data_IF_281306350377
#
_entry.id   IF_281306350377
#
_cell.length_a   1.000
_cell.length_b   1.000
_cell.length_c   1.000
_cell.angle_alpha   90.00
_cell.angle_beta   90.00
_cell.angle_gamma   90.00
#
_symmetry.space_group_name_H-M   'P 1'
#
loop_
_entity.id
_entity.type
_entity.pdbx_description
1 polymer ?
#
# COMPACT_ATOMS: atom_id res chain seq x y z
N UNK A 1 16.34 -19.25 -6.26
CA UNK A 1 16.94 -18.65 -6.04
C UNK A 1 16.97 -17.48 -5.53
N UNK A 2 17.98 -17.22 -4.30
CA UNK A 2 17.82 -15.85 -3.63
C UNK A 2 18.13 -14.91 -4.39
N UNK A 3 17.38 -13.89 -4.77
CA UNK A 3 17.48 -12.34 -5.92
C UNK A 3 19.03 -11.79 -5.03
N UNK A 4 19.96 -11.63 -5.40
CA UNK A 4 21.21 -10.91 -5.00
C UNK A 4 21.28 -9.85 -4.68
N UNK A 5 20.44 -9.16 -5.72
CA UNK A 5 20.19 -7.71 -6.03
C UNK A 5 19.52 -7.21 -4.21
N UNK A 6 18.25 -8.00 -4.10
CA UNK A 6 17.22 -7.90 -2.92
C UNK A 6 18.05 -8.14 -1.31
N UNK A 7 18.98 -9.01 -1.65
CA UNK A 7 20.00 -9.37 -0.48
C UNK A 7 20.23 -8.16 0.05
N UNK A 8 21.16 -7.73 -1.12
CA UNK A 8 22.30 -6.43 -0.58
C UNK A 8 21.75 -5.54 0.20
N UNK A 9 20.65 -4.91 -0.64
CA UNK A 9 19.76 -4.22 -0.43
C UNK A 9 18.82 -4.12 1.47
N UNK A 10 18.74 -5.67 1.14
CA UNK A 10 18.24 -5.69 2.64
C UNK A 10 19.05 -5.39 3.56
N UNK A 11 20.37 -5.96 3.18
CA UNK A 11 21.63 -6.27 4.75
C UNK A 11 21.86 -4.44 4.56
N UNK A 12 21.81 -3.29 3.92
CA UNK A 12 22.26 -1.72 3.70
C UNK A 12 21.25 -1.17 4.52
N UNK A 13 19.80 -1.85 4.25
CA UNK A 13 18.65 -0.86 4.36
C UNK A 13 18.46 -1.43 5.49
N UNK A 14 17.98 0.32 6.35
CA UNK A 14 17.57 0.16 8.25
C UNK A 14 16.10 0.91 8.13
N UNK A 15 14.59 0.21 8.40
CA UNK A 15 13.40 1.14 8.60
C UNK A 15 13.98 2.07 9.53
N UNK A 16 13.54 3.29 9.41
CA UNK A 16 13.46 4.86 9.86
C UNK A 16 11.72 4.81 10.47
N UNK A 17 11.18 5.03 9.24
CA UNK A 17 9.99 5.58 9.37
C UNK A 17 8.81 5.28 8.25
N UNK A 18 7.79 5.50 8.98
CA UNK A 18 6.73 4.95 7.70
C UNK A 18 5.31 5.91 7.84
N UNK A 19 4.90 6.48 7.55
CA UNK A 19 3.99 7.91 7.39
C UNK A 19 3.50 8.46 6.35
N UNK A 20 2.23 8.70 6.32
CA UNK A 20 1.22 9.24 5.65
C UNK A 20 1.26 10.28 5.44
N UNK A 21 1.44 10.48 3.85
CA UNK A 21 1.90 11.62 3.28
C UNK A 21 0.31 12.62 3.18
N UNK A 22 -0.70 11.55 1.92
CA UNK A 22 -1.90 12.08 1.45
C UNK A 22 -2.77 10.95 1.98
N UNK A 23 -3.81 11.38 1.85
CA UNK A 23 -5.10 11.00 2.26
C UNK A 23 -6.44 11.45 1.29
N UNK A 24 -7.15 10.62 0.89
CA UNK A 24 -8.87 10.72 0.29
C UNK A 24 -9.49 9.78 0.47
N UNK A 25 -10.79 9.90 1.11
CA UNK A 25 -11.47 9.39 1.93
C UNK A 25 -12.77 10.16 1.62
N UNK A 26 -13.81 9.40 0.35
CA UNK A 26 -14.98 9.58 0.08
C UNK A 26 -15.82 9.26 -0.14
N UNK A 27 -17.14 9.45 -0.35
CA UNK A 27 -18.06 9.19 -1.29
C UNK A 27 -18.06 9.52 -2.74
N UNK A 28 -18.97 9.13 -3.57
CA UNK A 28 -19.09 9.94 -4.65
C UNK A 28 -20.58 10.23 -5.24
N UNK A 29 -20.86 11.32 -5.51
CA UNK A 29 -22.52 11.74 -5.63
C UNK A 29 -23.14 11.44 -4.58
N UNK A 30 -24.52 11.18 -4.60
CA UNK A 30 -25.41 11.26 -3.74
C UNK A 30 -25.61 9.91 -2.54
N UNK A 31 -24.65 9.02 -3.15
CA UNK A 31 -24.14 7.72 -2.52
C UNK A 31 -23.97 7.81 -0.83
N UNK A 32 -24.86 7.29 -0.16
CA UNK A 32 -24.22 7.42 1.64
C UNK A 32 -24.55 6.18 1.95
N UNK A 33 -23.55 5.25 2.28
CA UNK A 33 -23.47 4.28 2.66
C UNK A 33 -23.88 3.74 4.02
N UNK A 34 -24.18 4.74 5.19
CA UNK A 34 -25.26 5.03 6.45
C UNK A 34 -26.48 4.68 5.57
N UNK A 35 -27.40 4.63 4.97
CA UNK A 35 -28.32 4.42 4.00
C UNK A 35 -28.51 3.63 3.17
N UNK A 36 -27.38 2.86 2.89
CA UNK A 36 -27.42 1.90 1.89
C UNK A 36 -28.20 0.75 1.84
N UNK A 37 -29.07 -0.01 1.76
CA UNK A 37 -29.84 -0.95 2.16
C UNK A 37 -29.16 -2.39 1.13
N UNK A 38 -28.94 -2.10 0.60
CA UNK A 38 -27.60 -3.55 -0.22
C UNK A 38 -26.19 -3.13 -0.81
N UNK A 39 -25.52 -3.69 -0.39
CA UNK A 39 -24.53 -3.53 -0.68
C UNK A 39 -23.93 -4.52 -1.46
N UNK A 40 -24.55 -5.79 -1.78
CA UNK A 40 -23.83 -6.67 -2.63
C UNK A 40 -24.10 -6.59 -3.88
N UNK A 41 -24.20 -5.21 -4.86
CA UNK A 41 -24.08 -4.76 -5.91
C UNK A 41 -23.04 -4.53 -6.55
N UNK A 42 -22.02 -3.96 -5.15
CA UNK A 42 -20.86 -3.41 -4.91
C UNK A 42 -19.63 -4.61 -4.87
N UNK A 43 -18.47 -4.15 -6.02
CA UNK A 43 -17.35 -5.23 -5.92
C UNK A 43 -16.30 -3.82 -5.49
N UNK A 44 -15.47 -4.38 -4.20
CA UNK A 44 -13.86 -3.85 -4.11
C UNK A 44 -13.40 -3.98 -5.14
N UNK A 45 -12.43 -2.61 -5.69
CA UNK A 45 -11.36 -2.68 -5.97
C UNK A 45 -10.65 -2.43 -5.00
N UNK A 46 -9.10 -3.26 -5.98
CA UNK A 46 -7.34 -2.34 -4.87
C UNK A 46 -6.62 -1.91 -5.75
N UNK A 47 -6.10 -0.82 -5.40
CA UNK A 47 -4.61 -0.30 -6.15
C UNK A 47 -3.64 -0.39 -4.47
N UNK A 48 -2.17 -0.53 -5.70
CA UNK A 48 -0.96 -1.06 -4.99
C UNK A 48 -0.28 -1.00 -5.91
N UNK A 49 0.81 0.35 -5.98
CA UNK A 49 1.63 1.16 -6.84
C UNK A 49 2.69 1.34 -5.96
N UNK A 50 3.86 0.79 -6.23
CA UNK A 50 4.96 1.70 -6.04
C UNK A 50 4.79 2.78 -6.62
N UNK A 51 4.95 3.79 -6.36
CA UNK A 51 4.99 5.04 -7.22
C UNK A 51 6.47 5.50 -7.89
N UNK A 52 7.55 5.91 -6.88
CA UNK A 52 8.78 6.30 -6.75
C UNK A 52 9.54 6.09 -5.53
N UNK A 53 11.28 5.94 -5.74
CA UNK A 53 11.89 6.07 -4.41
C UNK A 53 13.06 6.90 -4.77
N UNK A 54 13.61 7.98 -4.26
CA UNK A 54 14.41 8.92 -3.90
C UNK A 54 15.34 8.67 -2.77
N UNK A 55 16.56 8.90 -3.31
CA UNK A 55 17.48 8.61 -1.99
C UNK A 55 17.96 10.43 -1.75
N UNK A 56 17.75 10.58 -0.71
CA UNK A 56 18.02 12.00 0.21
C UNK A 56 19.81 12.10 1.23
N UNK A 57 20.63 12.84 0.74
CA UNK A 57 21.60 13.33 1.76
C UNK A 57 21.12 14.00 2.84
N UNK A 58 21.76 13.37 3.90
CA UNK A 58 21.55 13.80 5.07
C UNK A 58 22.80 15.02 5.55
N UNK A 59 22.95 15.20 6.32
CA UNK A 59 23.74 16.08 7.41
C UNK A 59 24.63 14.83 7.87
N UNK A 60 26.14 15.15 7.61
CA UNK A 60 27.04 14.18 8.26
C UNK A 60 27.12 12.74 7.37
N UNK A 61 27.71 12.59 5.65
CA UNK A 61 27.64 11.82 5.15
C UNK A 61 26.27 10.66 5.40
N UNK A 62 25.25 10.78 6.09
CA UNK A 62 24.12 10.26 5.43
C UNK A 62 23.64 9.94 4.48
N UNK A 63 22.92 8.68 3.93
CA UNK A 63 21.85 8.71 3.40
C UNK A 63 20.53 8.19 3.20
N UNK A 64 19.73 8.75 2.97
CA UNK A 64 18.11 8.51 3.42
C UNK A 64 17.25 7.70 2.25
N UNK A 65 16.82 6.76 2.38
CA UNK A 65 15.91 6.13 1.08
C UNK A 65 14.52 6.22 1.00
N UNK A 66 13.91 7.04 0.72
CA UNK A 66 12.46 7.24 0.63
C UNK A 66 11.62 6.77 -0.54
N UNK A 67 10.74 5.76 -0.07
CA UNK A 67 9.77 4.78 -1.03
C UNK A 67 8.61 5.16 -0.53
N UNK A 68 7.51 5.78 -2.27
CA UNK A 68 6.66 6.04 -2.15
C UNK A 68 5.41 5.39 -2.60
N UNK A 69 4.93 5.18 -1.78
CA UNK A 69 3.27 3.52 -2.35
C UNK A 69 1.81 4.27 -2.26
N UNK A 70 1.43 4.05 -3.30
CA UNK A 70 -0.35 4.78 -3.15
C UNK A 70 -0.82 3.28 -2.92
N UNK A 71 -1.88 3.19 -2.00
CA UNK A 71 -2.60 2.12 -1.60
C UNK A 71 -4.07 2.90 -1.97
N UNK A 72 -4.90 1.77 -2.36
CA UNK A 72 -6.77 1.83 -2.50
C UNK A 72 -7.13 1.29 -2.66
N UNK A 73 -8.46 1.41 -2.24
CA UNK A 73 -10.01 0.60 -1.87
C UNK A 73 -10.87 1.36 -2.79
N UNK A 74 -11.86 1.23 -3.72
CA UNK A 74 -13.07 1.66 -4.34
C UNK A 74 -13.83 0.76 -4.16
N UNK A 75 -15.06 1.03 -4.34
CA UNK A 75 -16.79 0.47 -4.05
C UNK A 75 -17.19 0.59 -5.35
N UNK A 76 -17.59 -0.48 -6.34
CA UNK A 76 -18.04 0.06 -7.69
C UNK A 76 -18.97 -0.96 -7.95
N UNK A 77 -19.97 -0.51 -8.61
CA UNK A 77 -20.90 -0.63 -9.12
C UNK A 77 -21.08 -1.08 -11.21
N UNK A 78 -20.60 -2.28 -10.86
CA UNK A 78 -19.97 -3.07 -12.28
C UNK A 78 -21.34 -3.19 -13.29
N UNK A 79 -22.55 -2.75 -13.12
CA UNK A 79 -23.51 -2.74 -13.52
C UNK A 79 -23.85 -1.69 -14.06
N UNK A 80 -23.33 -0.39 -13.87
CA UNK A 80 -23.48 0.98 -13.79
C UNK A 80 -22.77 1.57 -15.33
N UNK A 81 -23.02 1.17 -16.57
CA UNK A 81 -22.27 1.77 -17.57
C UNK A 81 -21.15 2.90 -17.59
N UNK A 82 -21.63 3.85 -17.13
CA UNK A 82 -20.51 4.95 -16.89
C UNK A 82 -19.62 4.46 -15.69
N UNK A 83 -18.53 4.68 -16.51
CA UNK A 83 -16.79 4.50 -15.42
C UNK A 83 -17.31 5.51 -14.35
N UNK A 84 -17.14 6.78 -14.40
CA UNK A 84 -17.42 7.90 -13.80
C UNK A 84 -18.58 7.43 -12.48
N UNK A 85 -19.66 7.26 -12.91
CA UNK A 85 -20.40 6.80 -11.74
C UNK A 85 -20.45 5.44 -11.11
N UNK A 86 -19.92 5.04 -11.91
CA UNK A 86 -19.51 3.42 -11.30
C UNK A 86 -18.84 3.40 -9.92
N UNK A 87 -18.14 4.65 -9.37
CA UNK A 87 -17.92 4.34 -8.25
C UNK A 87 -18.73 4.62 -7.35
N UNK A 88 -18.73 4.35 -5.98
CA UNK A 88 -19.31 4.98 -5.28
C UNK A 88 -18.55 5.96 -4.66
N UNK A 89 -17.54 4.78 -3.17
CA UNK A 89 -16.87 5.36 -2.59
C UNK A 89 -15.72 5.28 -2.78
N UNK A 90 -14.70 5.76 -2.10
CA UNK A 90 -12.80 5.54 -2.41
C UNK A 90 -12.63 5.79 -1.45
N UNK A 91 -11.46 5.34 -1.02
CA UNK A 91 -9.87 5.56 -0.02
C UNK A 91 -9.04 5.41 -0.65
N UNK A 92 -8.52 6.39 -0.66
CA UNK A 92 -6.81 6.11 -1.31
C UNK A 92 -5.88 6.63 -0.10
N UNK A 93 -4.66 6.47 -0.40
CA UNK A 93 -3.75 7.18 0.31
C UNK A 93 -2.27 6.89 -0.23
N UNK A 94 -1.52 7.66 -0.10
CA UNK A 94 0.04 7.85 -0.30
C UNK A 94 1.19 7.71 1.11
N UNK A 95 1.59 6.47 1.52
CA UNK A 95 2.70 6.74 2.19
C UNK A 95 3.72 6.50 1.36
N UNK A 96 4.75 6.81 2.74
CA UNK A 96 6.04 6.94 2.33
C UNK A 96 6.88 5.91 3.60
N UNK A 97 7.80 5.42 3.03
CA UNK A 97 8.96 4.28 3.93
C UNK A 97 9.97 5.01 3.90
N UNK A 98 10.80 5.20 4.86
CA UNK A 98 11.96 5.72 4.88
C UNK A 98 12.86 4.82 5.30
N UNK A 99 14.08 4.88 4.66
CA UNK A 99 15.36 3.70 5.08
C UNK A 99 16.96 4.21 5.28
N UNK A 100 17.43 4.29 6.58
CA UNK A 100 18.70 4.37 6.57
C UNK A 100 19.28 4.08 5.27
N UNK A 101 20.29 4.29 4.93
CA UNK A 101 21.89 3.36 3.83
C UNK A 101 22.91 3.43 4.68
N UNK A 102 23.19 2.11 5.49
CA UNK A 102 24.35 1.59 5.46
C UNK A 102 25.40 2.31 4.63
N UNK A 103 25.51 1.99 3.26
CA UNK A 103 26.27 2.37 2.25
C UNK A 103 25.49 2.32 0.91
N UNK A 104 26.51 3.05 0.16
CA UNK A 104 26.03 3.35 -1.30
C UNK A 104 25.40 1.48 -1.89
N UNK A 105 23.98 1.83 -2.84
CA UNK A 105 23.29 0.90 -3.21
C UNK A 105 23.53 1.08 -4.71
N UNK A 106 23.15 0.38 -5.68
CA UNK A 106 23.09 0.42 -7.15
C UNK A 106 21.83 1.03 -7.18
N UNK A 107 21.28 1.34 -7.78
CA UNK A 107 20.27 1.63 -8.36
C UNK A 107 19.34 0.04 -8.57
N UNK A 108 19.76 -0.82 -9.17
CA UNK A 108 18.93 -1.86 -9.44
C UNK A 108 18.38 -2.76 -8.20
N UNK A 109 19.41 -2.60 -7.35
CA UNK A 109 19.45 -3.19 -5.92
C UNK A 109 17.74 -2.30 -5.08
N UNK A 110 18.13 -0.77 -5.12
CA UNK A 110 17.31 0.26 -4.71
C UNK A 110 15.60 -0.50 -5.05
N UNK A 111 15.61 -0.26 -6.59
CA UNK A 111 14.36 -0.67 -7.18
C UNK A 111 13.66 -1.83 -6.89
N UNK A 112 14.57 -2.84 -6.76
CA UNK A 112 14.61 -4.39 -6.08
C UNK A 112 13.62 -4.49 -5.22
N UNK A 113 14.27 -3.92 -3.90
CA UNK A 113 14.03 -3.51 -2.62
C UNK A 113 12.28 -2.46 -2.71
N UNK A 114 12.52 -1.21 -3.27
CA UNK A 114 11.37 -0.60 -3.53
C UNK A 114 9.99 -1.43 -3.75
N UNK A 115 10.05 -2.24 -5.09
CA UNK A 115 9.29 -2.92 -5.61
C UNK A 115 8.76 -3.93 -4.25
N UNK A 116 9.68 -4.97 -3.99
CA UNK A 116 9.12 -6.20 -3.21
C UNK A 116 9.20 -6.35 -1.51
N UNK A 117 9.71 -5.29 -1.46
CA UNK A 117 10.19 -5.04 0.60
C UNK A 117 9.28 -4.05 0.91
N UNK A 118 9.32 -2.60 0.53
CA UNK A 118 9.15 -1.24 0.94
C UNK A 118 7.09 -1.68 1.29
N UNK A 119 6.54 -2.29 0.47
CA UNK A 119 4.83 -2.42 0.38
C UNK A 119 5.33 -3.43 1.96
N UNK A 120 5.56 -4.66 2.25
CA UNK A 120 5.85 -4.85 3.21
C UNK A 120 5.63 -4.43 4.33
N UNK A 121 6.62 -3.49 4.73
CA UNK A 121 6.49 -2.44 5.89
C UNK A 121 5.56 -1.49 5.91
N UNK A 122 4.79 -0.65 4.83
CA UNK A 122 4.01 -0.11 4.37
C UNK A 122 2.14 -0.63 4.45
N UNK A 123 2.26 -2.19 4.88
CA UNK A 123 1.00 -2.85 4.66
C UNK A 123 0.19 -2.95 6.41
N UNK A 124 0.90 -2.86 7.61
CA UNK A 124 0.12 -2.98 8.60
C UNK A 124 -0.17 -1.25 8.64
N UNK A 125 0.25 -0.29 8.43
CA UNK A 125 -0.63 1.06 8.39
C UNK A 125 -1.37 1.05 7.50
N UNK A 126 -1.87 0.79 6.17
CA UNK A 126 -3.04 0.66 4.98
C UNK A 126 -4.00 0.09 5.68
N UNK A 127 -3.48 -1.18 6.27
CA UNK A 127 -4.75 -2.13 6.68
C UNK A 127 -5.20 -1.15 8.19
N UNK A 128 -4.70 -0.74 8.99
CA UNK A 128 -5.29 0.21 9.81
C UNK A 128 -6.29 1.50 9.58
N UNK A 129 -5.89 1.98 8.44
CA UNK A 129 -6.06 3.33 8.08
C UNK A 129 -7.51 2.95 7.28
N UNK A 130 -7.63 1.70 6.46
CA UNK A 130 -8.29 1.09 5.65
C UNK A 130 -9.75 0.98 6.84
N UNK A 131 -9.46 0.27 7.60
CA UNK A 131 -10.48 -0.31 8.67
C UNK A 131 -10.76 0.80 9.22
N UNK A 132 -9.83 1.67 9.78
CA UNK A 132 -10.52 3.46 10.65
C UNK A 132 -11.62 4.22 9.66
N UNK A 133 -11.04 4.05 8.00
CA UNK A 133 -11.82 4.98 7.30
C UNK A 133 -13.52 4.38 7.07
N UNK A 134 -13.36 3.26 6.65
CA UNK A 134 -14.24 2.16 6.64
C UNK A 134 -15.32 2.37 8.14
N UNK A 135 -14.86 2.42 8.91
CA UNK A 135 -15.53 3.09 10.12
C UNK A 135 -16.53 4.13 10.14
N UNK A 136 -16.11 4.77 9.91
CA UNK A 136 -15.85 6.08 9.89
C UNK A 136 -17.26 6.90 8.76
N UNK A 137 -16.92 6.52 7.87
CA UNK A 137 -17.93 6.32 6.67
C UNK A 137 -19.05 5.05 6.62
N UNK A 138 -19.37 4.64 7.73
CA UNK A 138 -20.24 3.63 7.69
C UNK A 138 -20.14 2.68 6.26
N UNK A 139 -18.67 2.41 5.84
CA UNK A 139 -18.47 1.30 4.72
C UNK A 139 -18.72 -0.01 5.47
N UNK A 140 -18.99 -0.61 4.48
CA UNK A 140 -18.66 -2.11 5.09
C UNK A 140 -16.97 -2.41 5.56
N UNK A 141 -16.82 -3.32 6.57
CA UNK A 141 -15.55 -3.80 7.45
C UNK A 141 -14.70 -4.40 6.27
N UNK A 142 -13.66 -3.34 5.55
CA UNK A 142 -12.85 -4.80 5.26
C UNK A 142 -11.81 -5.29 5.95
N UNK A 143 -11.67 -7.00 5.74
CA UNK A 143 -10.84 -7.21 6.58
C UNK A 143 -9.50 -7.83 6.07
N UNK A 144 -9.03 -7.02 5.58
CA UNK A 144 -6.97 -7.60 4.69
C UNK A 144 -6.44 -8.26 5.56
N UNK A 145 -5.98 -9.06 4.78
CA UNK A 145 -5.13 -10.19 5.33
C UNK A 145 -3.92 -9.81 5.76
N UNK A 146 -3.00 -10.14 7.14
CA UNK A 146 -1.80 -9.98 7.10
C UNK A 146 -1.06 -10.32 6.10
N UNK A 147 0.29 -9.45 5.90
CA UNK A 147 1.39 -9.84 5.32
C UNK A 147 2.00 -10.82 5.49
N UNK A 148 1.90 -11.81 4.52
CA UNK A 148 3.29 -13.31 5.41
C UNK A 148 4.83 -13.13 4.14
N UNK A 149 5.68 -12.73 5.20
CA UNK A 149 6.92 -13.18 4.33
C UNK A 149 7.07 -14.28 3.61
N UNK A 150 7.78 -14.17 2.30
CA UNK A 150 7.71 -15.42 1.11
C UNK A 150 8.61 -16.46 1.33
N UNK A 151 9.48 -16.30 2.09
CA UNK A 151 10.01 -17.41 3.37
C UNK A 151 9.60 -18.04 4.53
N UNK A 152 8.06 -17.75 4.89
CA UNK A 152 6.96 -18.09 6.10
C UNK A 152 5.96 -18.39 4.97
N UNK A 153 5.82 -18.65 3.98
CA UNK A 153 4.55 -19.50 3.35
C UNK A 153 5.03 -20.74 3.22
N UNK A 154 4.13 -22.05 3.64
CA UNK A 154 4.47 -23.01 3.89
C UNK A 154 4.34 -23.24 2.22
N UNK A 155 5.18 -23.68 1.14
CA UNK A 155 4.79 -23.93 -0.04
C UNK A 155 3.44 -25.27 0.27
N UNK A 156 2.58 -24.65 -0.79
CA UNK A 156 1.14 -25.49 -0.74
C UNK A 156 1.69 -26.60 -1.32
N UNK A 157 2.56 -27.67 -1.13
CA UNK A 157 2.50 -28.89 -1.42
C UNK A 157 1.20 -29.57 -2.24
N UNK A 158 0.88 -30.01 -3.49
CA UNK A 158 -0.35 -30.19 -4.01
C UNK A 158 -0.49 -31.76 -3.59
N UNK A 159 -1.81 -31.60 -3.31
CA UNK A 159 -2.06 -33.17 -2.56
C UNK A 159 -2.32 -34.00 -3.53
#
# INVERSE_FOLDING_TARGET
MKNANLQKAIDVLQIQDVYLRDCLARCVGDFDPKYCADYSKLTVQFLHLVKQSAVLEQDGDGKLLRVFVDMGARWVNLSEPNEELSVRALIEATFVAEYRMASELEKVCIDEFSLKNASYHIWPYWRELLANQCTRMHLPRLMLPAVQLAHNRHENLPC
#
